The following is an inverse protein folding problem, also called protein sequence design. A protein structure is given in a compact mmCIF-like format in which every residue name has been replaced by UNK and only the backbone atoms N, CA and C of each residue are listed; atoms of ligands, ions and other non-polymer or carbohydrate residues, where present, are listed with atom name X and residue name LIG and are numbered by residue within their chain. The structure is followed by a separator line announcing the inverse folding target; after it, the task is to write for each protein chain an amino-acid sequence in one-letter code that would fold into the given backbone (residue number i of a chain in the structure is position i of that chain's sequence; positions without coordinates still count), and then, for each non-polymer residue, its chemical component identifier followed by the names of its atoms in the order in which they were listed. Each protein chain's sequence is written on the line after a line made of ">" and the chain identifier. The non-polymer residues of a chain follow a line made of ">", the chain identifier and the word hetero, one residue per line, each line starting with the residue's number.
data_IF_361097854942
#
_entry.id   IF_361097854942
#
_cell.length_a   1.000
_cell.length_b   1.000
_cell.length_c   1.000
_cell.angle_alpha   90.00
_cell.angle_beta   90.00
_cell.angle_gamma   90.00
#
_symmetry.space_group_name_H-M   'P 1'
#
loop_
_entity.id
_entity.type
_entity.pdbx_description
1 polymer ?
#
# COMPACT_ATOMS: atom_id res chain seq x y z
N UNK A 1 -3.83 -10.11 8.38
CA UNK A 1 -2.40 -10.55 7.78
C UNK A 1 -2.24 -12.14 8.41
N UNK A 2 -1.19 -12.60 7.94
CA UNK A 2 -0.95 -14.10 8.48
C UNK A 2 -0.78 -14.19 10.22
N UNK A 3 0.25 -13.03 10.67
CA UNK A 3 0.03 -13.06 12.01
C UNK A 3 -0.29 -12.16 13.24
N UNK A 4 -1.53 -11.91 12.38
CA UNK A 4 -2.56 -11.68 12.77
C UNK A 4 -2.66 -9.60 13.48
N UNK A 5 -1.81 -9.36 12.40
CA UNK A 5 -1.85 -7.67 12.20
C UNK A 5 -2.93 -7.66 11.49
N UNK A 6 -3.30 -6.01 10.97
CA UNK A 6 -4.18 -5.30 10.51
C UNK A 6 -3.40 -4.30 9.75
N UNK A 7 -4.14 -4.58 7.73
CA UNK A 7 -3.39 -3.09 7.71
C UNK A 7 -4.34 -2.11 7.82
N UNK A 8 -4.11 -0.63 7.53
CA UNK A 8 -4.95 0.28 7.87
C UNK A 8 -4.35 1.67 6.69
N UNK A 9 -5.30 1.72 5.44
CA UNK A 9 -5.37 2.72 4.65
C UNK A 9 -6.17 3.93 4.47
N UNK A 10 -5.42 5.09 4.81
CA UNK A 10 -6.14 6.00 4.72
C UNK A 10 -5.53 7.11 3.92
N UNK A 11 -6.09 8.74 3.56
CA UNK A 11 -5.57 9.41 2.93
C UNK A 11 -4.13 10.00 3.87
N UNK A 12 -3.78 9.27 4.77
CA UNK A 12 -2.60 9.91 5.40
C UNK A 12 -1.62 8.79 5.33
N UNK A 13 -1.87 8.01 4.36
CA UNK A 13 -0.54 6.38 3.91
C UNK A 13 -1.26 5.46 4.57
N UNK A 14 -0.32 4.38 4.69
CA UNK A 14 -0.85 3.39 5.20
C UNK A 14 0.04 2.70 6.59
N UNK A 15 -0.50 1.96 7.73
CA UNK A 15 -0.66 1.86 9.51
C UNK A 15 -0.81 0.39 9.28
N UNK A 16 -0.30 -0.19 10.14
CA UNK A 16 0.07 -1.66 10.69
C UNK A 16 -0.38 -1.66 11.56
N UNK A 17 -1.45 -2.69 12.32
CA UNK A 17 -1.85 -2.54 13.52
C UNK A 17 -1.25 -3.99 13.96
N UNK A 18 -0.48 -4.09 15.25
CA UNK A 18 0.04 -5.29 15.72
C UNK A 18 -1.21 -6.07 16.59
N UNK A 19 -0.86 -6.97 16.55
CA UNK A 19 -1.70 -8.13 17.43
C UNK A 19 -1.87 -7.23 19.00
N UNK A 20 -1.23 -7.19 19.35
CA UNK A 20 -0.95 -6.15 20.71
C UNK A 20 -1.96 -4.67 20.59
N UNK A 21 -2.80 -4.68 19.74
CA UNK A 21 -2.99 -3.51 19.44
C UNK A 21 -2.41 -1.92 18.71
N UNK A 22 -0.84 -2.24 18.82
CA UNK A 22 -0.19 -0.77 18.54
C UNK A 22 0.04 -0.54 16.95
N UNK A 23 -0.18 0.36 16.64
CA UNK A 23 -0.39 1.28 15.36
C UNK A 23 1.09 1.68 15.18
N UNK A 24 1.28 1.38 13.84
CA UNK A 24 2.68 1.73 13.28
C UNK A 24 2.49 2.13 11.89
N UNK A 25 3.32 3.30 11.39
CA UNK A 25 3.18 3.71 10.47
C UNK A 25 4.19 2.94 9.60
N UNK A 26 3.44 2.82 8.20
CA UNK A 26 4.37 2.00 7.16
C UNK A 26 4.91 3.16 6.21
N UNK A 27 6.23 3.57 5.92
CA UNK A 27 6.72 4.38 5.51
C UNK A 27 7.09 3.76 3.73
N UNK A 28 6.24 4.51 2.64
CA UNK A 28 6.28 4.39 1.51
C UNK A 28 6.92 5.23 0.85
N UNK A 29 7.64 5.60 0.52
CA UNK A 29 8.47 6.28 -0.58
C UNK A 29 7.62 6.46 -1.82
N UNK A 30 7.36 7.67 -2.50
CA UNK A 30 6.37 7.87 -3.36
C UNK A 30 7.71 8.66 -4.06
N UNK A 31 7.59 7.69 -5.53
CA UNK A 31 8.36 9.09 -6.89
C UNK A 31 8.29 10.46 -6.89
N UNK A 32 7.02 10.70 -6.57
CA UNK A 32 6.39 12.29 -6.49
C UNK A 32 6.62 12.96 -5.40
N UNK A 33 7.35 12.43 -4.14
CA UNK A 33 7.23 12.74 -2.83
C UNK A 33 6.38 12.98 -1.97
N UNK A 34 5.20 12.88 -2.64
CA UNK A 34 4.42 13.36 -1.96
C UNK A 34 3.84 12.10 -1.19
N UNK A 35 3.25 12.49 0.20
CA UNK A 35 2.63 11.34 0.99
C UNK A 35 1.80 10.74 0.10
N UNK A 36 1.81 9.10 0.59
CA UNK A 36 0.63 8.48 -0.32
C UNK A 36 -0.48 8.23 0.56
N UNK A 37 -1.62 8.81 -0.64
CA UNK A 37 -3.08 8.15 -0.12
C UNK A 37 -3.51 6.75 -0.73
N UNK A 38 -3.85 6.09 0.11
CA UNK A 38 -4.48 4.98 -0.10
C UNK A 38 -5.64 4.32 -0.08
N UNK A 39 -6.52 3.95 -1.21
CA UNK A 39 -7.53 3.65 -1.44
C UNK A 39 -8.10 2.21 -1.39
N UNK A 40 -7.15 1.03 -1.40
CA UNK A 40 -7.24 -0.09 -1.55
C UNK A 40 -6.06 -0.56 -1.01
N UNK A 41 -6.60 -2.19 -0.58
CA UNK A 41 -5.26 -2.93 -0.29
C UNK A 41 -6.00 -4.40 -0.80
N UNK A 42 -5.47 -5.23 -0.69
CA UNK A 42 -4.64 -6.93 -1.03
C UNK A 42 -4.14 -7.54 -0.41
N UNK A 43 -3.96 -8.70 0.59
CA UNK A 43 -3.20 -9.74 0.51
C UNK A 43 -2.97 -10.50 -0.77
N UNK A 44 -1.67 -10.71 -1.03
CA UNK A 44 -1.92 -12.06 -2.13
C UNK A 44 -1.47 -13.17 -1.53
N UNK A 45 -1.53 -14.69 -1.88
CA UNK A 45 -1.14 -15.67 -1.53
C UNK A 45 0.67 -15.92 -0.89
N UNK A 46 1.57 -15.13 -1.19
CA UNK A 46 3.30 -14.96 -0.79
C UNK A 46 3.46 -14.44 -0.09
N UNK A 47 2.31 -13.37 0.30
CA UNK A 47 2.32 -12.32 1.31
C UNK A 47 2.70 -10.95 1.18
N UNK A 48 2.75 -10.41 -0.50
CA UNK A 48 2.85 -9.40 -0.57
C UNK A 48 1.36 -8.82 -0.60
N UNK A 49 1.72 -7.30 0.16
CA UNK A 49 0.30 -6.38 0.10
C UNK A 49 0.48 -5.41 -1.12
N UNK A 50 -0.73 -5.89 -2.09
CA UNK A 50 -0.77 -5.09 -3.02
C UNK A 50 -1.91 -3.46 -2.40
N UNK A 51 -1.08 -2.24 -2.54
CA UNK A 51 -1.41 -0.92 -2.47
C UNK A 51 -2.08 0.10 -3.40
N UNK A 52 -3.21 -0.01 -3.56
CA UNK A 52 -3.99 0.91 -4.30
C UNK A 52 -4.20 2.16 -4.05
N UNK A 53 -3.42 3.39 -5.12
CA UNK A 53 -3.66 4.68 -4.06
C UNK A 53 -4.30 5.44 -5.22
N UNK A 54 -4.56 6.88 -4.70
CA UNK A 54 -5.52 7.89 -5.68
C UNK A 54 -4.89 8.46 -6.55
N UNK A 55 -3.47 8.53 -6.78
CA UNK A 55 -2.76 8.93 -7.90
C UNK A 55 -0.93 8.74 -8.40
N UNK A 56 -0.71 7.84 -7.37
CA UNK A 56 0.42 7.20 -7.71
C UNK A 56 0.57 5.72 -7.77
N UNK A 57 -0.26 5.31 -8.60
CA UNK A 57 -0.73 4.04 -9.19
C UNK A 57 -0.61 2.85 -8.32
N UNK A 58 -0.24 1.62 -8.62
CA UNK A 58 0.07 0.75 -7.53
C UNK A 58 1.70 0.25 -7.14
N UNK A 59 1.47 -0.24 -5.34
CA UNK A 59 2.63 -0.22 -4.72
C UNK A 59 2.57 -1.77 -4.31
N UNK A 60 3.25 -2.52 -4.85
CA UNK A 60 3.63 -4.06 -3.65
C UNK A 60 4.57 -3.94 -2.75
N UNK A 61 4.38 -4.16 -1.78
CA UNK A 61 5.03 -4.09 -0.68
C UNK A 61 5.30 -5.82 0.19
N UNK A 62 6.55 -5.60 0.62
CA UNK A 62 6.53 -6.95 1.26
C UNK A 62 7.58 -6.34 2.90
N UNK A 63 6.63 -7.25 4.04
CA UNK A 63 7.50 -6.17 5.13
C UNK A 63 7.80 -4.96 5.37
N UNK A 64 6.44 -4.32 4.34
CA UNK A 64 6.50 -2.70 5.06
C UNK A 64 7.72 -2.18 3.69
N UNK A 65 8.58 -3.03 2.97
CA UNK A 65 9.13 -2.93 1.93
C UNK A 65 8.56 -2.78 0.65
N UNK A 66 8.91 -1.79 -0.02
CA UNK A 66 8.64 -1.60 -1.42
C UNK A 66 9.41 -2.58 -2.17
N UNK A 67 8.54 -3.07 -3.04
CA UNK A 67 9.12 -4.20 -3.93
C UNK A 67 9.16 -3.79 -5.53
N UNK A 68 8.17 -3.14 -5.85
CA UNK A 68 7.72 -3.10 -6.71
C UNK A 68 6.66 -1.61 -6.60
N UNK A 69 6.79 -0.97 -8.01
CA UNK A 69 5.83 0.27 -8.37
C UNK A 69 5.19 0.15 -9.75
N UNK A 70 4.00 0.24 -9.93
CA UNK A 70 3.39 -0.02 -11.36
C UNK A 70 2.60 1.61 -11.62
N UNK A 71 3.02 2.98 -12.14
CA UNK A 71 2.81 3.83 -12.35
C UNK A 71 2.63 3.95 -13.88
N UNK A 72 2.62 5.51 -14.43
CA UNK A 72 3.00 5.95 -15.88
C UNK A 72 3.32 5.26 -16.57
N UNK A 73 4.77 5.14 -15.62
CA UNK A 73 6.22 4.10 -16.98
C UNK A 73 5.95 2.76 -17.03
N UNK A 74 4.52 2.10 -16.38
CA UNK A 74 4.54 0.37 -16.67
C UNK A 74 3.15 0.73 -17.17
N UNK A 75 2.57 2.10 -17.70
CA UNK A 75 1.04 1.84 -18.37
C UNK A 75 -0.09 1.90 -17.78
N UNK A 76 0.05 1.99 -16.55
CA UNK A 76 -1.09 2.10 -15.41
C UNK A 76 -0.75 3.43 -14.97
N UNK A 77 -2.13 4.26 -15.83
CA UNK A 77 -2.52 5.70 -15.96
C UNK A 77 -2.60 6.11 -14.27
N UNK A 78 -2.19 7.05 -13.84
CA UNK A 78 -2.29 8.19 -12.74
C UNK A 78 -3.39 8.38 -12.15
N UNK A 79 -4.31 7.19 -11.93
CA UNK A 79 -6.05 6.98 -11.40
C UNK A 79 -5.99 6.65 -10.53
N UNK A 80 -7.17 6.98 -9.89
CA UNK A 80 -7.86 6.01 -8.72
C UNK A 80 -7.78 4.32 -9.02
N UNK A 81 -6.93 3.80 -8.08
CA UNK A 81 -6.86 2.62 -7.98
C UNK A 81 -7.80 2.09 -6.95
N UNK A 82 -9.06 2.15 -6.60
CA UNK A 82 -10.54 1.84 -5.65
C UNK A 82 -10.26 0.49 -5.64
N UNK A 83 -9.83 -0.48 -6.23
CA UNK A 83 -9.40 -1.77 -5.75
C UNK A 83 -8.88 -2.68 -6.32
N UNK A 84 -8.62 -3.75 -5.51
CA UNK A 84 -7.33 -4.53 -5.79
C UNK A 84 -8.44 -5.66 -5.49
N UNK A 85 -7.95 -7.20 -6.19
CA UNK A 85 -9.21 -8.27 -5.91
C UNK A 85 -8.20 -9.44 -5.99
#
# INVERSE_FOLDING_TARGET
>A
DRDGSLWIASTAGLDRMLPDGRIVPVAVATPSGRKLSVLSLALDRHGDLWVGTYADGVFVLRDGRLLRHYGDAEGIPSGHIRAIV
#
